data_IF_631552670663
#
_entry.id   IF_631552670663
#
_cell.length_a   1.000
_cell.length_b   1.000
_cell.length_c   1.000
_cell.angle_alpha   90.00
_cell.angle_beta   90.00
_cell.angle_gamma   90.00
#
_symmetry.space_group_name_H-M   'P 1'
#
loop_
_entity.id
_entity.type
_entity.pdbx_description
1 polymer ?
#
# COMPACT_ATOMS: atom_id res chain seq x y z
N UNK A 1 -13.44 9.96 -57.66
CA UNK A 1 -14.32 9.66 -56.53
C UNK A 1 -12.92 8.73 -55.93
N UNK A 2 -12.10 9.83 -54.92
CA UNK A 2 -10.80 9.26 -53.97
C UNK A 2 -11.76 9.08 -52.91
N UNK A 3 -12.10 7.43 -52.33
CA UNK A 3 -12.30 7.35 -50.88
C UNK A 3 -11.12 7.36 -49.93
N UNK A 4 -11.29 8.40 -49.15
CA UNK A 4 -10.11 8.79 -48.10
C UNK A 4 -9.91 7.71 -47.18
N UNK A 5 -9.02 7.23 -46.73
CA UNK A 5 -8.52 6.25 -46.07
C UNK A 5 -9.09 6.83 -44.65
N UNK A 6 -9.38 6.64 -43.59
CA UNK A 6 -9.86 6.53 -42.91
C UNK A 6 -8.79 6.25 -41.58
N UNK A 7 -7.86 6.53 -41.38
CA UNK A 7 -6.46 6.30 -40.15
C UNK A 7 -7.54 6.71 -39.24
N UNK A 8 -7.57 4.88 -38.80
CA UNK A 8 -8.48 4.24 -37.00
C UNK A 8 -7.37 4.26 -36.47
N UNK A 9 -7.62 5.53 -36.06
CA UNK A 9 -6.83 6.45 -34.67
C UNK A 9 -6.98 5.38 -33.34
N UNK A 10 -6.83 4.13 -33.44
CA UNK A 10 -6.74 2.70 -32.46
C UNK A 10 -5.94 3.34 -31.24
N UNK A 11 -6.32 4.66 -30.72
CA UNK A 11 -6.13 5.16 -29.25
C UNK A 11 -6.68 3.90 -28.15
N UNK A 12 -6.10 3.80 -27.97
CA UNK A 12 -6.39 2.54 -26.59
C UNK A 12 -6.38 3.01 -25.26
N UNK A 13 -7.31 4.09 -25.29
CA UNK A 13 -7.54 4.79 -23.54
C UNK A 13 -7.30 3.77 -22.51
N UNK A 14 -6.25 3.95 -21.67
CA UNK A 14 -6.24 3.10 -20.52
C UNK A 14 -6.97 3.67 -19.73
N UNK A 15 -7.85 2.55 -19.29
CA UNK A 15 -9.03 3.27 -18.85
C UNK A 15 -8.31 3.25 -17.29
N UNK A 16 -7.94 4.49 -16.64
CA UNK A 16 -7.44 4.59 -15.66
C UNK A 16 -8.32 4.26 -14.38
N UNK A 17 -9.58 4.16 -14.82
CA UNK A 17 -10.37 4.25 -13.87
C UNK A 17 -10.39 2.36 -13.15
N UNK A 18 -9.65 1.62 -13.67
CA UNK A 18 -9.33 0.44 -13.25
C UNK A 18 -8.05 0.63 -12.59
N UNK A 19 -7.48 1.51 -12.31
CA UNK A 19 -6.26 2.24 -10.89
C UNK A 19 -6.80 2.38 -10.31
N UNK A 20 -8.28 2.96 -10.04
CA UNK A 20 -8.69 3.76 -9.05
C UNK A 20 -8.99 2.37 -7.90
N UNK A 21 -9.26 1.52 -8.20
CA UNK A 21 -9.32 0.27 -7.29
C UNK A 21 -8.88 -0.30 -6.34
N UNK A 22 -7.20 0.12 -7.04
CA UNK A 22 -6.36 -0.26 -5.21
C UNK A 22 -6.70 0.35 -4.11
N UNK A 23 -7.24 1.50 -3.94
CA UNK A 23 -7.94 2.02 -3.10
C UNK A 23 -8.83 1.26 -2.21
N UNK A 24 -9.63 0.87 -2.51
CA UNK A 24 -10.81 0.52 -1.96
C UNK A 24 -10.28 -1.19 -1.73
N UNK A 25 -9.35 -1.70 -2.78
CA UNK A 25 -8.89 -3.08 -2.20
C UNK A 25 -7.87 -2.91 -1.25
N UNK A 26 -6.87 -1.83 -1.09
CA UNK A 26 -6.11 -1.89 -0.35
C UNK A 26 -6.76 -1.67 1.34
N UNK A 27 -7.57 -0.79 1.68
CA UNK A 27 -8.87 -0.59 2.68
C UNK A 27 -9.23 -1.46 3.22
N UNK A 28 -9.85 -2.76 1.98
CA UNK A 28 -10.71 -3.46 2.52
C UNK A 28 -9.52 -4.90 3.23
N UNK A 29 -8.55 -4.86 2.32
CA UNK A 29 -7.27 -6.05 2.31
C UNK A 29 -6.59 -5.49 3.74
N UNK A 30 -6.56 -3.90 4.12
CA UNK A 30 -5.70 -3.76 5.94
C UNK A 30 -6.87 -3.96 6.61
N UNK A 31 -8.42 -3.77 6.67
CA UNK A 31 -9.30 -4.15 7.44
C UNK A 31 -9.37 -5.42 7.75
N UNK A 32 -9.76 -6.53 6.74
CA UNK A 32 -9.38 -7.71 6.70
C UNK A 32 -8.60 -8.37 7.72
N UNK A 33 -7.00 -7.94 7.76
CA UNK A 33 -6.13 -8.01 8.01
C UNK A 33 -6.08 -7.81 9.83
N UNK A 34 -6.72 -6.39 9.69
CA UNK A 34 -6.58 -5.60 11.38
C UNK A 34 -7.98 -6.88 12.13
N UNK A 35 -9.13 -7.14 11.34
CA UNK A 35 -10.20 -7.96 11.90
C UNK A 35 -9.39 -9.37 12.04
N UNK A 36 -8.65 -9.97 11.61
CA UNK A 36 -8.06 -11.38 11.66
C UNK A 36 -6.97 -11.08 13.10
N UNK A 37 -6.52 -10.35 13.08
CA UNK A 37 -5.21 -9.84 14.03
C UNK A 37 -6.05 -9.75 15.42
N UNK A 38 -7.34 -8.47 15.41
CA UNK A 38 -8.04 -8.84 16.53
C UNK A 38 -8.83 -9.61 17.26
N UNK A 39 -8.73 -10.31 16.38
CA UNK A 39 -9.87 -11.93 16.81
C UNK A 39 -8.73 -12.46 17.31
N UNK A 40 -7.49 -12.82 17.07
CA UNK A 40 -6.62 -13.55 17.62
C UNK A 40 -5.86 -12.55 18.58
N UNK A 41 -6.11 -11.38 19.09
CA UNK A 41 -4.98 -10.65 19.60
C UNK A 41 -4.24 -10.96 20.44
N UNK A 42 -4.66 -12.13 21.52
CA UNK A 42 -3.74 -12.91 22.87
C UNK A 42 -2.53 -13.11 22.02
N UNK A 43 -2.99 -14.11 20.94
CA UNK A 43 -2.36 -14.82 20.91
C UNK A 43 -0.79 -14.06 19.81
N UNK A 44 -1.21 -13.21 19.18
CA UNK A 44 -0.67 -12.31 18.24
C UNK A 44 0.70 -11.68 19.51
N UNK A 45 0.24 -11.10 20.38
CA UNK A 45 0.78 -10.28 21.58
C UNK A 45 1.72 -11.60 22.22
N UNK A 46 1.09 -12.61 22.29
CA UNK A 46 2.11 -13.72 22.60
C UNK A 46 3.54 -13.75 21.71
N UNK A 47 2.68 -14.10 20.49
CA UNK A 47 3.88 -14.40 19.53
C UNK A 47 4.65 -13.25 19.35
N UNK A 48 4.67 -11.73 19.34
CA UNK A 48 4.78 -10.97 19.45
C UNK A 48 6.42 -10.64 20.40
N UNK A 49 5.46 -10.70 21.29
CA UNK A 49 6.47 -10.35 22.94
C UNK A 49 6.10 -11.89 24.12
N UNK A 50 7.07 -12.52 24.01
CA UNK A 50 6.23 -14.02 25.03
C UNK A 50 6.68 -13.86 25.87
N UNK A 51 7.46 -12.65 26.51
CA UNK A 51 7.47 -12.22 27.92
C UNK A 51 6.49 -11.12 28.41
N UNK A 52 5.72 -10.78 28.00
CA UNK A 52 4.53 -10.43 28.17
C UNK A 52 3.30 -10.62 29.16
N UNK A 53 2.60 -10.11 30.00
CA UNK A 53 1.60 -10.26 30.54
C UNK A 53 0.50 -10.04 30.64
N UNK A 54 -0.69 -10.39 31.00
CA UNK A 54 -2.45 -10.22 30.83
C UNK A 54 -2.50 -9.61 32.28
N UNK A 55 -2.75 -8.52 32.49
CA UNK A 55 -3.30 -8.15 33.73
C UNK A 55 -4.84 -7.22 33.84
N UNK A 56 -5.80 -7.40 34.46
CA UNK A 56 -7.02 -6.12 34.62
C UNK A 56 -7.48 -5.97 32.86
N UNK A 57 -7.64 -7.40 31.83
CA UNK A 57 -7.81 -6.71 30.55
C UNK A 57 -6.95 -6.14 30.02
N UNK A 58 -5.42 -6.05 29.84
CA UNK A 58 -4.69 -5.67 29.03
C UNK A 58 -3.58 -6.50 29.01
N UNK A 59 -2.73 -6.02 28.10
CA UNK A 59 -0.99 -7.07 28.42
C UNK A 59 -0.02 -5.76 28.54
N UNK A 60 0.66 -6.40 28.99
CA UNK A 60 2.30 -5.42 29.48
C UNK A 60 3.38 -5.77 28.90
N UNK A 61 4.07 -5.13 28.65
CA UNK A 61 5.48 -5.70 28.39
C UNK A 61 6.41 -4.34 28.19
N UNK A 62 7.82 -4.61 27.79
CA UNK A 62 8.43 -3.13 28.12
C UNK A 62 8.46 -2.38 27.42
N UNK A 63 8.45 -2.89 25.97
CA UNK A 63 8.82 -1.78 24.67
C UNK A 63 8.85 -2.72 23.56
N UNK A 64 8.73 -2.28 22.06
CA UNK A 64 8.46 -2.51 21.05
C UNK A 64 9.19 -3.94 20.73
N UNK A 65 10.73 -4.18 20.90
CA UNK A 65 11.95 -5.29 21.44
C UNK A 65 10.84 -6.66 21.86
N UNK A 66 10.31 -6.16 22.49
CA UNK A 66 9.48 -7.72 23.61
C UNK A 66 10.63 -7.11 25.00
N UNK A 67 11.17 -6.23 25.89
CA UNK A 67 11.87 -6.59 26.47
C UNK A 67 10.71 -6.90 27.70
N UNK A 68 11.12 -6.96 28.99
CA UNK A 68 10.74 -7.11 30.20
C UNK A 68 9.89 -5.50 30.67
N UNK A 69 8.88 -5.23 31.15
CA UNK A 69 8.44 -4.60 31.91
C UNK A 69 7.20 -3.77 31.66
N UNK A 70 6.54 -2.86 31.80
CA UNK A 70 5.24 -2.60 31.75
C UNK A 70 5.16 -1.11 31.30
N UNK A 71 5.73 -0.76 30.39
CA UNK A 71 6.03 0.70 29.68
C UNK A 71 4.89 0.81 28.49
N UNK A 72 4.67 -0.31 27.50
CA UNK A 72 4.29 -0.75 26.62
C UNK A 72 2.98 -1.83 26.98
N UNK A 73 1.64 -0.94 27.02
CA UNK A 73 0.18 -1.56 26.93
C UNK A 73 -0.36 -1.37 25.92
N UNK A 74 -1.47 -2.69 25.49
CA UNK A 74 -2.26 -3.16 24.85
C UNK A 74 -3.40 -3.37 25.28
N UNK A 75 -4.97 -2.68 24.64
CA UNK A 75 -5.99 -2.72 25.60
C UNK A 75 -6.63 -4.57 24.45
N UNK A 76 -7.01 -5.40 25.14
CA UNK A 76 -7.50 -6.49 25.64
C UNK A 76 -9.32 -6.07 25.18
N UNK A 77 -9.90 -5.33 25.30
CA UNK A 77 -11.09 -5.12 25.84
C UNK A 77 -11.75 -4.12 25.00
N UNK A 78 -12.88 -4.22 24.80
CA UNK A 78 -13.84 -2.42 24.60
C UNK A 78 -13.25 -1.89 23.24
N UNK A 79 -14.13 -0.47 23.83
CA UNK A 79 -13.62 0.18 22.30
C UNK A 79 -12.22 0.66 21.67
N UNK A 80 -11.38 0.16 22.53
CA UNK A 80 -9.64 0.63 22.70
C UNK A 80 -9.13 -0.88 21.80
N UNK A 81 -9.98 -1.94 21.84
CA UNK A 81 -9.20 -3.03 21.86
C UNK A 81 -8.42 -3.31 20.55
N UNK A 82 -6.95 -3.56 20.98
CA UNK A 82 -5.69 -3.36 19.94
C UNK A 82 -5.22 -2.56 19.83
N UNK A 83 -5.64 -1.22 20.56
CA UNK A 83 -4.85 0.23 20.57
C UNK A 83 -3.39 -0.07 21.54
N UNK A 84 -2.63 0.47 21.31
CA UNK A 84 -1.37 0.26 22.54
C UNK A 84 -0.88 1.69 22.62
N UNK A 85 -0.11 1.63 23.37
CA UNK A 85 0.67 3.08 24.10
C UNK A 85 1.66 2.36 24.73
N UNK A 86 3.03 3.15 24.39
CA UNK A 86 4.67 3.07 25.38
C UNK A 86 4.58 4.35 25.48
N UNK A 87 4.30 4.30 27.48
CA UNK A 87 4.44 5.45 28.35
C UNK A 87 5.63 5.77 28.20
N UNK A 88 6.98 4.94 28.12
CA UNK A 88 8.34 5.49 28.34
C UNK A 88 8.74 6.14 26.68
N UNK A 89 8.09 6.33 25.24
CA UNK A 89 8.48 7.11 23.90
C UNK A 89 7.40 7.35 23.76
N UNK A 90 6.00 7.95 24.18
CA UNK A 90 4.84 8.20 23.95
C UNK A 90 4.53 8.01 22.57
N UNK A 91 4.85 6.66 22.19
CA UNK A 91 4.44 5.97 20.40
C UNK A 91 2.97 5.09 21.22
N UNK A 92 2.37 5.20 20.04
CA UNK A 92 1.03 4.33 20.08
C UNK A 92 0.73 4.41 18.62
N UNK A 93 -0.14 3.19 18.84
CA UNK A 93 -0.69 2.79 17.23
C UNK A 93 -2.18 1.65 17.25
N UNK A 94 -2.71 0.97 16.42
CA UNK A 94 -3.33 -0.18 16.19
C UNK A 94 -2.55 -1.32 16.46
N UNK A 95 -2.99 -2.95 16.38
CA UNK A 95 -2.49 -3.93 15.75
C UNK A 95 -1.39 -4.07 14.83
N UNK A 96 -1.63 -3.57 13.73
CA UNK A 96 -0.87 -3.53 12.82
C UNK A 96 0.54 -2.77 12.87
N UNK A 97 0.35 -1.38 13.33
CA UNK A 97 1.17 -0.63 13.82
C UNK A 97 2.54 -1.22 14.55
N UNK A 98 1.38 -2.15 15.66
CA UNK A 98 2.39 -3.10 16.76
C UNK A 98 3.34 -4.00 16.24
N UNK A 99 2.53 -4.94 14.90
CA UNK A 99 3.69 -5.33 14.55
C UNK A 99 4.57 -5.05 13.78
N UNK A 100 4.42 -3.90 13.15
CA UNK A 100 5.10 -3.80 12.11
C UNK A 100 6.30 -3.13 13.35
N UNK A 101 6.18 -2.15 14.53
CA UNK A 101 7.41 -1.74 15.04
C UNK A 101 8.03 -2.94 15.90
N UNK A 102 7.40 -4.07 16.15
CA UNK A 102 8.08 -4.80 16.54
C UNK A 102 9.27 -5.73 15.70
N UNK A 103 9.00 -5.63 14.37
CA UNK A 103 10.04 -6.25 13.27
C UNK A 103 10.95 -5.03 12.72
N UNK A 104 10.64 -3.46 13.29
CA UNK A 104 11.28 -2.33 13.30
C UNK A 104 11.01 -2.34 11.44
N UNK A 105 9.45 -2.16 11.46
CA UNK A 105 9.07 -2.01 9.99
C UNK A 105 8.65 -0.63 10.39
N UNK A 106 7.93 0.07 9.15
CA UNK A 106 6.79 1.06 9.38
C UNK A 106 5.73 0.66 8.11
N UNK A 107 4.60 0.42 9.11
CA UNK A 107 3.02 0.34 8.76
C UNK A 107 2.62 0.94 7.59
N UNK A 108 3.13 2.41 7.21
CA UNK A 108 3.31 3.07 5.98
C UNK A 108 3.78 3.16 5.21
N UNK A 109 5.47 2.95 5.40
CA UNK A 109 6.51 2.42 4.10
C UNK A 109 6.49 1.17 3.87
N UNK A 110 6.23 0.03 4.82
CA UNK A 110 6.70 -1.34 4.61
C UNK A 110 5.16 -2.00 4.36
N UNK A 111 4.24 -1.40 4.06
CA UNK A 111 3.29 -2.25 4.25
C UNK A 111 3.03 -3.80 2.92
N UNK A 112 3.27 -3.52 2.12
CA UNK A 112 3.41 -4.65 1.36
C UNK A 112 3.99 -5.84 1.64
N UNK A 113 4.87 -5.67 2.58
CA UNK A 113 5.38 -6.59 2.96
C UNK A 113 5.63 -7.41 4.17
N UNK A 114 4.81 -5.76 5.39
CA UNK A 114 3.97 -6.62 6.17
C UNK A 114 2.70 -7.16 5.83
N UNK A 115 1.90 -6.95 5.00
CA UNK A 115 0.64 -7.57 4.80
C UNK A 115 1.07 -9.04 4.33
N UNK A 116 2.05 -9.13 3.37
CA UNK A 116 2.39 -10.18 3.40
C UNK A 116 2.23 -11.20 4.42
N UNK A 117 3.67 -11.10 5.65
CA UNK A 117 3.59 -11.42 6.80
C UNK A 117 2.60 -11.62 7.28
N UNK A 118 1.64 -10.82 7.79
CA UNK A 118 0.43 -10.97 8.71
C UNK A 118 -0.55 -12.18 7.59
N UNK A 119 -0.93 -11.64 6.50
CA UNK A 119 -1.68 -13.21 5.79
C UNK A 119 -1.10 -14.22 5.97
N UNK A 120 0.16 -14.17 5.96
CA UNK A 120 0.69 -15.85 6.23
C UNK A 120 0.57 -16.74 7.82
N UNK A 121 1.08 -15.10 8.37
CA UNK A 121 0.90 -15.70 9.90
C UNK A 121 -0.77 -16.14 10.49
N UNK A 122 -1.93 -15.33 9.82
CA UNK A 122 -3.01 -15.43 9.99
C UNK A 122 -3.72 -16.70 8.92
N UNK A 123 -3.35 -17.04 8.11
CA UNK A 123 -3.22 -18.10 7.06
C UNK A 123 -4.33 -17.88 6.74
N UNK A 124 -4.84 -16.22 6.03
CA UNK A 124 -5.10 -15.99 4.84
C UNK A 124 -4.64 -16.02 3.85
N UNK A 125 -5.14 -16.53 2.47
CA UNK A 125 -4.86 -16.74 1.55
C UNK A 125 -4.26 -15.51 1.05
N UNK A 126 -3.68 -15.38 0.04
CA UNK A 126 -2.97 -13.83 -0.59
C UNK A 126 -4.63 -13.52 -1.41
N UNK A 127 -4.95 -12.33 -1.32
CA UNK A 127 -6.42 -12.08 -1.87
C UNK A 127 -5.81 -12.60 -3.77
N UNK A 128 -6.60 -13.17 -4.36
CA UNK A 128 -6.52 -13.50 -5.31
C UNK A 128 -6.50 -12.47 -6.39
N UNK A 129 -4.79 -12.63 -6.21
CA UNK A 129 -4.65 -11.56 -7.15
C UNK A 129 -4.90 -11.87 -8.69
N UNK A 130 -6.07 -10.68 -8.68
CA UNK A 130 -6.31 -10.33 -10.78
C UNK A 130 -4.67 -10.14 -11.08
N UNK A 131 -4.42 -11.89 -10.83
CA UNK A 131 -3.08 -11.94 -12.05
C UNK A 131 -4.09 -12.16 -13.56
N UNK A 132 -5.38 -12.26 -14.00
CA UNK A 132 -5.75 -12.12 -14.94
C UNK A 132 -6.06 -10.62 -15.25
N UNK A 133 -5.52 -9.45 -14.80
CA UNK A 133 -5.29 -8.16 -15.31
C UNK A 133 -4.01 -7.45 -15.37
N UNK A 134 -3.37 -7.93 -14.78
CA UNK A 134 -2.00 -7.65 -15.57
C UNK A 134 -1.72 -9.01 -17.48
N UNK A 135 -2.02 -9.88 -17.39
CA UNK A 135 -2.38 -10.42 -18.69
C UNK A 135 -2.21 -9.06 -19.57
N UNK A 136 -0.74 -9.07 -20.27
CA UNK A 136 -0.55 -7.84 -21.13
C UNK A 136 -1.60 -6.95 -21.88
N UNK A 137 -1.74 -6.17 -21.27
CA UNK A 137 -2.82 -5.20 -22.42
C UNK A 137 -1.68 -4.81 -22.78
N UNK A 138 -1.78 -5.23 -24.37
CA UNK A 138 -1.03 -4.61 -25.32
C UNK A 138 -0.78 -3.18 -25.27
N UNK A 139 0.08 -2.56 -24.89
CA UNK A 139 0.22 -1.14 -24.26
C UNK A 139 0.35 -0.55 -25.79
N UNK A 140 -0.51 0.50 -25.69
CA UNK A 140 -0.45 1.18 -26.47
C UNK A 140 0.68 1.74 -26.97
N UNK A 141 1.32 1.09 -28.35
CA UNK A 141 2.51 1.47 -28.71
C UNK A 141 2.64 2.94 -29.11
N UNK A 142 2.83 3.85 -28.29
CA UNK A 142 3.19 5.00 -28.78
C UNK A 142 4.22 5.34 -30.30
N UNK A 143 4.34 6.15 -30.78
CA UNK A 143 4.91 6.61 -31.34
C UNK A 143 6.70 6.33 -30.93
N UNK A 144 6.82 6.39 -29.55
CA UNK A 144 8.35 6.04 -29.41
C UNK A 144 8.60 4.92 -28.51
N UNK A 145 7.59 3.48 -28.70
CA UNK A 145 8.04 2.44 -27.95
C UNK A 145 6.82 2.54 -26.99
N UNK A 146 7.61 1.00 -26.22
CA UNK A 146 7.56 0.70 -24.97
C UNK A 146 8.26 1.70 -24.05
N UNK A 147 7.71 2.39 -23.19
CA UNK A 147 8.49 2.83 -22.39
C UNK A 147 9.79 2.12 -21.07
N UNK A 148 10.78 2.46 -20.67
CA UNK A 148 11.48 2.08 -20.27
C UNK A 148 11.62 2.52 -19.10
N UNK A 149 11.04 3.28 -18.36
CA UNK A 149 11.45 2.94 -16.63
C UNK A 149 9.88 4.27 -16.76
N UNK A 150 9.34 4.64 -15.41
CA UNK A 150 7.85 5.20 -14.95
C UNK A 150 8.13 5.37 -13.56
N UNK A 151 7.71 6.94 -13.05
CA UNK A 151 7.83 7.42 -11.75
C UNK A 151 6.28 7.67 -11.70
N UNK A 152 6.12 8.08 -10.08
CA UNK A 152 4.81 7.82 -9.80
C UNK A 152 5.16 8.72 -8.85
N UNK A 153 3.94 9.91 -9.23
CA UNK A 153 3.86 11.09 -7.82
C UNK A 153 2.83 11.54 -7.19
N UNK A 154 2.97 11.50 -6.16
CA UNK A 154 1.89 11.24 -5.18
C UNK A 154 1.56 12.54 -4.29
N UNK A 155 0.16 12.71 -3.62
CA UNK A 155 0.09 14.28 -2.85
C UNK A 155 1.03 13.27 -1.44
N UNK A 156 1.05 14.28 -0.39
CA UNK A 156 1.71 13.77 1.21
C UNK A 156 0.48 12.67 1.55
N UNK A 157 -0.98 12.46 1.11
CA UNK A 157 -1.83 11.90 1.62
C UNK A 157 -1.83 10.53 1.10
N UNK A 158 -0.99 10.23 -0.06
CA UNK A 158 -1.12 9.42 -0.92
C UNK A 158 -1.28 9.23 -2.37
N UNK A 159 -1.97 10.15 -2.31
CA UNK A 159 -3.30 10.24 -4.03
C UNK A 159 -2.07 10.56 -5.18
N UNK A 160 -2.51 9.75 -6.06
CA UNK A 160 -1.53 9.72 -7.44
C UNK A 160 -1.94 11.06 -8.42
N UNK A 161 -0.69 11.87 -8.72
CA UNK A 161 -1.63 13.24 -9.25
C UNK A 161 -0.38 12.68 -10.85
N UNK A 162 0.50 12.07 -10.65
CA UNK A 162 1.32 12.42 -12.06
C UNK A 162 1.70 11.28 -12.28
N UNK A 163 2.27 10.31 -13.51
CA UNK A 163 3.19 9.54 -13.64
C UNK A 163 4.45 10.19 -14.90
N UNK A 164 5.33 10.17 -14.75
CA UNK A 164 6.25 10.22 -15.69
C UNK A 164 6.76 8.95 -16.95
N UNK A 165 6.60 8.87 -17.76
CA UNK A 165 7.15 7.36 -18.51
C UNK A 165 8.46 8.33 -19.38
N UNK A 166 9.50 7.29 -19.02
CA UNK A 166 11.06 7.49 -19.56
C UNK A 166 10.63 6.77 -21.02
N UNK A 167 10.90 7.15 -22.33
CA UNK A 167 11.29 6.34 -23.69
C UNK A 167 12.72 6.55 -23.84
N UNK A 168 13.03 5.39 -24.28
CA UNK A 168 14.91 5.51 -25.29
C UNK A 168 14.89 5.10 -26.51
N UNK A 169 14.12 6.17 -27.76
CA UNK A 169 13.79 6.24 -28.48
C UNK A 169 15.55 6.42 -29.05
N UNK A 170 16.09 5.95 -30.43
CA UNK A 170 17.46 5.99 -31.46
C UNK A 170 17.30 7.17 -31.25
N UNK A 171 16.88 8.33 -31.01
CA UNK A 171 16.86 9.86 -30.90
C UNK A 171 17.66 10.26 -29.72
N UNK A 172 17.36 9.61 -28.71
CA UNK A 172 17.62 10.14 -27.39
C UNK A 172 16.78 9.86 -26.73
N UNK A 173 16.60 10.14 -24.98
CA UNK A 173 15.65 10.23 -23.75
C UNK A 173 14.54 11.29 -24.23
N UNK A 174 13.71 10.70 -24.02
CA UNK A 174 12.23 11.57 -24.34
C UNK A 174 11.81 11.10 -22.51
N UNK A 175 11.36 11.90 -21.80
CA UNK A 175 9.99 12.14 -21.03
C UNK A 175 9.01 12.69 -21.11
N UNK A 176 7.59 11.81 -20.74
CA UNK A 176 6.10 12.41 -20.91
C UNK A 176 5.31 12.00 -19.26
N UNK A 177 4.98 13.17 -18.91
CA UNK A 177 4.60 13.50 -18.24
C UNK A 177 3.03 13.23 -18.20
N UNK A 178 2.43 12.54 -17.53
CA UNK A 178 0.81 12.09 -17.22
C UNK A 178 -0.10 12.78 -16.32
N UNK A 179 -0.71 13.75 -16.35
CA UNK A 179 -1.56 14.08 -15.72
C UNK A 179 -3.00 12.96 -15.22
N UNK A 180 -2.38 12.56 -13.79
CA UNK A 180 -3.68 11.82 -13.97
C UNK A 180 -5.26 12.78 -13.64
N UNK A 181 -5.22 13.37 -13.26
CA UNK A 181 -6.80 14.13 -12.86
C UNK A 181 -6.93 14.47 -14.19
N UNK A 182 -6.42 15.45 -15.03
CA UNK A 182 -6.99 15.71 -16.56
C UNK A 182 -6.83 14.77 -17.43
N UNK A 183 -6.56 13.42 -16.92
CA UNK A 183 -6.42 12.47 -18.10
C UNK A 183 -5.96 12.48 -19.55
N UNK A 184 -4.46 13.69 -19.16
CA UNK A 184 -3.61 13.90 -20.66
C UNK A 184 -2.25 13.75 -20.11
N UNK A 185 -1.75 14.07 -21.54
CA UNK A 185 -0.08 14.05 -21.38
C UNK A 185 0.31 15.51 -21.37
N UNK A 186 0.60 16.12 -19.89
CA UNK A 186 1.33 17.19 -19.64
C UNK A 186 1.53 17.17 -18.14
N UNK A 187 2.76 17.96 -17.76
CA UNK A 187 2.33 17.86 -16.47
C UNK A 187 1.80 18.66 -16.13
N UNK A 188 0.71 18.18 -14.46
CA UNK A 188 0.22 18.58 -13.72
C UNK A 188 0.11 20.14 -13.52
N UNK A 189 -0.73 20.62 -12.83
CA UNK A 189 -0.96 21.99 -12.24
C UNK A 189 -1.36 21.98 -11.02
N UNK A 190 -1.24 22.41 -9.77
CA UNK A 190 0.20 22.93 -9.88
C UNK A 190 1.33 21.97 -10.21
N UNK A 191 2.65 22.31 -10.63
CA UNK A 191 3.87 21.46 -10.49
C UNK A 191 4.43 20.74 -9.24
N UNK A 192 4.14 19.77 -8.90
CA UNK A 192 4.83 19.17 -7.87
C UNK A 192 6.59 19.42 -7.78
N UNK A 193 6.70 20.30 -6.44
CA UNK A 193 7.81 20.39 -6.35
C UNK A 193 9.11 19.31 -6.53
#
# INVERSE_FOLDING_TARGET
VLEGDVMDNNIVWLDFNDAAEPREYLISDTEALRTGLLDRLEAVLHYLFPQGRIRGGKFYVGDTEGSPGKSLVVELGGPRRGLWKDFATDEGGDVIDLWARSQGLSARHDFPRLATELRQWLGIAPPAQSVARYAVRTVAVDELGPYTAKWDYLTPDGDLIACVYRYDPPTGKEYRPWDVRARMWRAPDPRPL
#
